data_IF_977936966507
#
_entry.id   IF_977936966507
#
_cell.length_a   1.000
_cell.length_b   1.000
_cell.length_c   1.000
_cell.angle_alpha   90.00
_cell.angle_beta   90.00
_cell.angle_gamma   90.00
#
_symmetry.space_group_name_H-M   'P 1'
#
loop_
_entity.id
_entity.type
_entity.pdbx_description
1 polymer ?
#
# COMPACT_ATOMS: atom_id res chain seq x y z
N UNK A 1 7.61 -55.49 62.29
CA UNK A 1 8.60 -55.07 63.38
C UNK A 1 8.99 -54.01 62.64
N UNK A 2 8.47 -52.69 62.26
CA UNK A 2 8.34 -51.86 63.21
C UNK A 2 9.15 -50.94 63.15
N UNK A 3 9.47 -49.31 62.54
CA UNK A 3 8.66 -48.62 62.21
C UNK A 3 9.78 -47.28 61.28
N UNK A 4 9.47 -46.87 60.30
CA UNK A 4 8.98 -45.60 60.36
C UNK A 4 9.85 -44.52 59.89
N UNK A 5 9.83 -43.75 59.12
CA UNK A 5 9.62 -42.27 59.12
C UNK A 5 9.44 -42.16 57.09
N UNK A 6 8.72 -42.02 56.55
CA UNK A 6 8.27 -40.51 55.75
C UNK A 6 8.27 -39.76 55.83
N UNK A 7 9.68 -39.01 54.74
CA UNK A 7 9.06 -37.51 55.40
C UNK A 7 8.54 -37.14 54.33
N UNK A 8 7.20 -36.48 55.32
CA UNK A 8 6.24 -35.62 54.39
C UNK A 8 6.49 -34.62 54.02
N UNK A 9 6.73 -34.64 52.55
CA UNK A 9 6.83 -33.24 51.73
C UNK A 9 5.61 -32.20 52.31
N UNK A 10 5.26 -31.43 53.19
CA UNK A 10 4.32 -31.12 53.17
C UNK A 10 4.50 -29.92 51.69
N UNK A 11 2.99 -29.79 51.19
CA UNK A 11 2.82 -28.95 49.60
C UNK A 11 2.15 -27.85 50.81
N UNK A 12 2.63 -27.10 51.01
CA UNK A 12 1.84 -25.79 51.43
C UNK A 12 0.95 -25.23 50.22
N UNK A 13 -0.44 -25.91 50.22
CA UNK A 13 -1.52 -24.98 49.14
C UNK A 13 -1.58 -23.76 49.09
N UNK A 14 -0.83 -23.05 48.19
CA UNK A 14 -1.08 -22.00 47.89
C UNK A 14 -2.64 -21.66 47.21
N UNK A 15 -3.38 -21.83 48.26
CA UNK A 15 -5.09 -21.32 47.62
C UNK A 15 -4.72 -20.25 46.85
N UNK A 16 -3.82 -19.59 46.00
CA UNK A 16 -4.31 -18.35 45.16
C UNK A 16 -5.62 -18.28 44.34
N UNK A 17 -6.58 -17.73 44.59
CA UNK A 17 -7.96 -17.75 43.79
C UNK A 17 -8.26 -18.55 42.41
N UNK A 18 -8.10 -19.85 42.39
CA UNK A 18 -7.99 -20.46 41.02
C UNK A 18 -8.77 -19.93 39.71
N UNK A 19 -9.65 -19.12 39.91
CA UNK A 19 -10.31 -18.09 38.81
C UNK A 19 -9.29 -17.09 38.00
N UNK A 20 -8.50 -16.56 38.99
CA UNK A 20 -7.70 -15.32 38.44
C UNK A 20 -6.69 -15.78 37.50
N UNK A 21 -6.34 -17.17 37.86
CA UNK A 21 -4.93 -17.64 37.46
C UNK A 21 -5.34 -18.46 36.20
N UNK A 22 -6.30 -18.98 36.42
CA UNK A 22 -7.03 -19.29 35.31
C UNK A 22 -7.54 -18.58 34.12
N UNK A 23 -8.08 -17.21 34.73
CA UNK A 23 -8.17 -15.87 33.81
C UNK A 23 -6.83 -15.30 32.86
N UNK A 24 -6.32 -15.54 33.82
CA UNK A 24 -4.89 -15.05 33.32
C UNK A 24 -4.38 -15.76 32.18
N UNK A 25 -4.35 -17.07 32.39
CA UNK A 25 -3.68 -18.18 31.88
C UNK A 25 -3.92 -18.10 30.17
N UNK A 26 -5.81 -18.40 30.39
CA UNK A 26 -6.67 -18.04 29.46
C UNK A 26 -6.47 -16.75 28.52
N UNK A 27 -6.50 -15.55 29.00
CA UNK A 27 -6.26 -14.55 28.31
C UNK A 27 -5.02 -14.62 27.73
N UNK A 28 -3.89 -15.20 28.12
CA UNK A 28 -2.25 -15.00 27.73
C UNK A 28 -2.62 -16.16 26.33
N UNK A 29 -3.13 -17.13 26.56
CA UNK A 29 -3.31 -18.38 25.82
C UNK A 29 -3.71 -18.06 24.41
N UNK A 30 -5.09 -16.98 24.64
CA UNK A 30 -5.67 -16.29 23.74
C UNK A 30 -4.98 -14.77 22.83
N UNK A 31 -4.12 -14.63 23.74
CA UNK A 31 -3.28 -13.39 22.98
C UNK A 31 -2.46 -14.10 22.22
N UNK A 32 -1.59 -15.32 22.70
CA UNK A 32 -0.17 -15.47 22.08
C UNK A 32 -0.94 -16.22 20.79
N UNK A 33 -2.20 -16.76 20.81
CA UNK A 33 -3.12 -17.42 19.61
C UNK A 33 -3.49 -16.28 18.67
N UNK A 34 -3.55 -15.27 19.16
CA UNK A 34 -3.63 -13.79 18.01
C UNK A 34 -2.44 -13.22 17.64
N UNK A 35 -1.50 -13.47 18.19
CA UNK A 35 -0.28 -13.06 17.93
C UNK A 35 -0.06 -13.87 16.80
N UNK A 36 0.22 -15.38 17.09
CA UNK A 36 0.41 -16.31 15.85
C UNK A 36 -0.34 -16.46 15.02
N UNK A 37 -1.75 -15.90 15.07
CA UNK A 37 -2.90 -16.01 13.88
C UNK A 37 -2.31 -14.49 12.73
N UNK A 38 -1.77 -13.42 13.27
CA UNK A 38 -1.59 -12.17 12.56
C UNK A 38 -0.20 -12.32 12.08
N UNK A 39 1.07 -13.17 13.25
CA UNK A 39 2.32 -13.58 12.44
C UNK A 39 1.97 -14.73 10.91
N UNK A 40 1.28 -15.31 11.02
CA UNK A 40 0.84 -16.00 10.20
C UNK A 40 0.13 -15.50 8.70
N UNK A 41 -0.62 -14.06 9.44
CA UNK A 41 -0.99 -13.59 8.10
C UNK A 41 -0.56 -12.65 7.69
N UNK A 42 0.68 -12.10 8.35
CA UNK A 42 2.04 -11.52 7.87
C UNK A 42 3.07 -12.55 6.81
N UNK A 43 2.80 -13.43 7.02
CA UNK A 43 3.59 -14.32 6.55
C UNK A 43 2.97 -14.44 4.91
N UNK A 44 1.68 -14.89 5.08
CA UNK A 44 1.02 -15.68 3.59
C UNK A 44 -0.12 -14.50 2.97
N UNK A 45 -0.37 -13.65 3.82
CA UNK A 45 -1.41 -12.80 3.72
C UNK A 45 -1.41 -11.60 2.78
N UNK A 46 0.25 -10.78 2.64
CA UNK A 46 0.61 -9.81 2.25
C UNK A 46 1.09 -10.04 0.90
N UNK A 47 1.66 -11.16 0.26
CA UNK A 47 2.01 -11.42 -1.17
C UNK A 47 0.39 -11.96 -2.16
N UNK A 48 -0.27 -12.26 -1.42
CA UNK A 48 -1.52 -12.67 -1.90
C UNK A 48 -2.61 -11.62 -1.59
N UNK A 49 -2.60 -10.22 -1.65
CA UNK A 49 -3.83 -9.53 -2.12
C UNK A 49 -4.31 -9.48 -3.32
N UNK A 50 -4.82 -10.68 -3.89
CA UNK A 50 -5.72 -11.03 -4.83
C UNK A 50 -6.54 -10.57 -5.60
N UNK A 51 -6.72 -8.98 -6.40
CA UNK A 51 -7.96 -8.28 -7.12
C UNK A 51 -7.43 -7.09 -6.80
N UNK A 52 -8.85 -6.11 -7.00
CA UNK A 52 -8.93 -5.08 -7.26
C UNK A 52 -8.90 -4.33 -5.76
N UNK A 53 -8.61 -3.31 -5.94
CA UNK A 53 -8.38 -2.36 -4.25
C UNK A 53 -9.57 -2.17 -3.95
N UNK A 54 -10.71 -3.13 -2.71
CA UNK A 54 -11.75 -2.67 -2.56
C UNK A 54 -12.24 -1.05 -1.94
N UNK A 55 -12.85 0.00 -2.55
CA UNK A 55 -13.37 0.93 -1.93
C UNK A 55 -13.46 1.81 -0.67
N UNK A 56 -12.74 0.84 0.34
CA UNK A 56 -13.45 1.30 1.56
C UNK A 56 -11.36 1.72 1.68
N UNK A 57 -10.49 0.73 1.15
CA UNK A 57 -9.32 1.68 1.44
C UNK A 57 -8.71 3.03 1.10
N UNK A 58 -9.09 3.23 -0.72
CA UNK A 58 -9.59 4.44 -0.90
C UNK A 58 -10.01 5.04 0.59
N UNK A 59 -11.11 5.34 0.45
CA UNK A 59 -11.91 6.27 1.83
C UNK A 59 -10.58 6.18 2.97
N UNK A 60 -10.14 5.23 3.62
CA UNK A 60 -8.85 5.18 4.80
C UNK A 60 -7.98 5.84 4.51
N UNK A 61 -7.40 6.01 2.87
CA UNK A 61 -6.50 7.27 2.70
C UNK A 61 -6.76 8.44 2.91
N UNK A 62 -8.33 8.53 2.15
CA UNK A 62 -8.87 10.07 2.09
C UNK A 62 -8.89 10.55 3.85
N UNK A 63 -9.20 9.47 4.37
CA UNK A 63 -9.68 9.70 6.19
C UNK A 63 -8.12 10.16 6.62
N UNK A 64 -6.81 9.52 5.91
CA UNK A 64 -5.45 10.03 6.82
C UNK A 64 -5.14 11.04 6.59
N UNK A 65 -5.52 11.28 4.92
CA UNK A 65 -5.24 13.15 4.62
C UNK A 65 -5.51 14.33 5.47
N UNK A 66 -7.25 13.84 5.40
CA UNK A 66 -7.93 15.44 6.15
C UNK A 66 -9.20 14.79 6.91
N UNK A 67 -9.87 15.38 7.63
CA UNK A 67 -11.53 15.11 8.03
C UNK A 67 -11.92 15.35 6.76
N UNK A 68 -13.32 14.50 6.39
CA UNK A 68 -14.00 14.20 5.47
C UNK A 68 -14.55 15.45 4.85
N UNK A 69 -14.49 16.69 5.83
CA UNK A 69 -15.51 17.95 5.01
C UNK A 69 -14.14 18.52 4.49
N UNK A 70 -13.16 18.50 4.59
CA UNK A 70 -11.73 19.17 3.68
C UNK A 70 -11.49 18.64 2.47
N UNK A 71 -11.82 16.74 2.37
CA UNK A 71 -11.14 16.31 1.65
C UNK A 71 -12.47 16.91 0.51
N UNK A 72 -14.15 16.43 0.87
CA UNK A 72 -15.26 17.31 0.03
C UNK A 72 -15.44 18.26 -0.48
N UNK A 73 -14.60 19.22 0.31
CA UNK A 73 -13.77 20.84 -0.13
C UNK A 73 -13.32 20.64 -1.48
N UNK A 74 -12.47 19.57 -1.48
CA UNK A 74 -10.80 19.59 -2.73
C UNK A 74 -11.54 19.05 -3.61
N UNK A 75 -12.82 17.88 -3.55
CA UNK A 75 -12.88 17.62 -4.59
C UNK A 75 -14.16 18.30 -5.38
N UNK A 76 -15.38 19.27 -4.56
CA UNK A 76 -15.68 20.08 -5.28
C UNK A 76 -14.92 21.48 -5.87
N UNK A 77 -14.00 21.93 -5.07
CA UNK A 77 -12.40 22.86 -6.05
C UNK A 77 -11.95 22.09 -7.48
N UNK A 78 -11.73 20.78 -7.03
CA UNK A 78 -11.66 20.10 -8.15
C UNK A 78 -12.40 19.96 -9.74
N UNK A 79 -13.87 19.38 -9.20
CA UNK A 79 -15.27 19.79 -10.04
C UNK A 79 -15.48 21.03 -10.71
N UNK A 80 -15.63 22.27 -9.74
CA UNK A 80 -15.73 23.16 -10.11
C UNK A 80 -14.90 23.77 -10.95
N UNK A 81 -13.27 23.37 -11.13
CA UNK A 81 -12.30 23.52 -12.05
C UNK A 81 -12.83 23.24 -13.20
N UNK A 82 -12.88 22.00 -13.15
CA UNK A 82 -13.37 21.08 -14.35
C UNK A 82 -14.92 22.01 -15.43
N UNK A 83 -15.42 21.96 -14.20
CA UNK A 83 -16.84 22.47 -14.32
C UNK A 83 -16.36 23.94 -14.93
N UNK A 84 -15.27 24.99 -14.96
CA UNK A 84 -15.16 25.91 -15.22
C UNK A 84 -14.44 25.78 -16.93
N UNK A 85 -13.59 24.90 -16.56
CA UNK A 85 -12.73 24.64 -17.81
C UNK A 85 -14.03 24.38 -19.65
N UNK A 86 -15.38 23.71 -19.13
CA UNK A 86 -16.16 23.18 -19.89
C UNK A 86 -16.89 24.56 -20.17
N UNK A 87 -17.14 25.44 -19.61
CA UNK A 87 -17.94 26.84 -19.45
C UNK A 87 -17.33 27.60 -20.64
N UNK A 88 -15.56 27.62 -20.29
CA UNK A 88 -14.55 28.45 -21.03
C UNK A 88 -14.30 27.78 -22.52
N UNK A 89 -14.38 26.36 -22.77
CA UNK A 89 -14.66 25.77 -24.16
C UNK A 89 -15.67 26.39 -25.03
N UNK A 90 -16.53 25.93 -24.53
CA UNK A 90 -18.32 26.34 -24.48
C UNK A 90 -18.08 28.09 -24.94
N UNK A 91 -17.85 28.87 -24.46
CA UNK A 91 -17.82 30.22 -24.16
C UNK A 91 -17.24 30.51 -25.75
N UNK A 92 -15.97 30.18 -26.00
CA UNK A 92 -15.33 29.86 -27.36
C UNK A 92 -16.09 29.55 -28.36
N UNK A 93 -16.72 28.73 -28.45
CA UNK A 93 -17.55 27.92 -29.92
C UNK A 93 -18.45 29.53 -29.85
N UNK A 94 -18.86 29.90 -28.63
CA UNK A 94 -20.30 30.53 -28.80
C UNK A 94 -19.77 32.33 -29.13
N UNK A 95 -18.54 32.29 -29.17
CA UNK A 95 -18.05 33.53 -29.25
C UNK A 95 -17.45 33.70 -30.93
N UNK A 96 -16.94 32.37 -31.44
CA UNK A 96 -16.58 32.87 -32.75
C UNK A 96 -17.82 32.75 -33.41
N UNK A 97 -19.21 32.70 -33.04
CA UNK A 97 -20.25 32.79 -34.25
C UNK A 97 -20.43 34.50 -34.69
N UNK A 98 -20.28 34.49 -35.43
CA UNK A 98 -20.13 36.41 -35.61
C UNK A 98 -21.39 37.04 -35.48
N UNK A 99 -22.39 36.17 -35.50
CA UNK A 99 -23.67 37.14 -35.56
C UNK A 99 -24.31 36.69 -34.12
N UNK A 100 -24.27 35.86 -33.42
CA UNK A 100 -24.51 35.89 -32.03
C UNK A 100 -23.55 36.56 -30.94
N UNK A 101 -24.29 37.31 -30.38
CA UNK A 101 -23.50 37.89 -29.24
C UNK A 101 -22.78 39.41 -30.20
N UNK A 102 -23.27 40.28 -31.42
CA UNK A 102 -22.75 41.06 -31.94
C UNK A 102 -22.70 42.43 -31.32
N UNK A 103 -23.64 42.58 -30.35
CA UNK A 103 -24.12 43.70 -29.55
C UNK A 103 -23.14 43.85 -28.48
N UNK A 104 -22.23 42.87 -27.91
CA UNK A 104 -21.17 42.64 -27.56
C UNK A 104 -20.08 43.11 -27.30
N UNK A 105 -19.23 44.15 -27.27
CA UNK A 105 -17.89 44.52 -27.35
C UNK A 105 -16.60 43.27 -27.68
N UNK A 106 -16.06 42.91 -28.57
CA UNK A 106 -14.97 42.10 -28.77
C UNK A 106 -13.92 42.20 -27.63
N UNK A 107 -13.84 43.06 -26.65
CA UNK A 107 -13.04 43.02 -25.70
C UNK A 107 -13.39 42.71 -24.43
N UNK A 108 -14.82 43.01 -24.08
CA UNK A 108 -15.62 41.97 -23.18
C UNK A 108 -15.91 40.80 -23.30
N UNK A 109 -15.90 40.15 -24.78
CA UNK A 109 -15.86 38.29 -24.64
C UNK A 109 -14.66 37.98 -24.13
N UNK A 110 -13.39 38.71 -24.54
CA UNK A 110 -12.42 38.29 -23.91
C UNK A 110 -12.09 38.10 -22.74
N UNK A 111 -12.89 39.28 -22.11
CA UNK A 111 -12.72 39.72 -20.65
C UNK A 111 -13.12 38.72 -19.98
N UNK A 112 -14.37 38.18 -20.41
CA UNK A 112 -15.18 37.13 -19.76
C UNK A 112 -14.18 35.89 -19.77
N UNK A 113 -13.61 35.50 -20.80
CA UNK A 113 -12.58 34.15 -21.31
C UNK A 113 -11.51 34.40 -19.96
N UNK A 114 -10.40 35.81 -19.93
CA UNK A 114 -10.14 36.03 -19.15
C UNK A 114 -10.44 35.46 -17.43
N UNK A 115 -11.41 36.04 -17.13
CA UNK A 115 -12.13 35.72 -15.76
C UNK A 115 -11.98 34.35 -15.66
N UNK A 116 -12.54 33.27 -16.49
CA UNK A 116 -12.97 32.17 -16.46
C UNK A 116 -11.61 31.36 -16.06
N UNK A 117 -10.58 31.73 -17.01
CA UNK A 117 -9.09 31.21 -17.24
C UNK A 117 -8.33 31.80 -16.08
N UNK A 118 -8.57 32.59 -15.37
CA UNK A 118 -8.13 32.99 -13.98
C UNK A 118 -8.09 32.33 -12.81
N UNK A 119 -9.76 32.14 -13.34
CA UNK A 119 -10.73 31.07 -12.25
C UNK A 119 -9.80 29.78 -11.90
N UNK A 120 -9.92 28.88 -13.12
CA UNK A 120 -9.19 27.96 -13.29
C UNK A 120 -8.10 27.95 -12.82
N UNK A 121 -6.74 28.51 -13.23
CA UNK A 121 -5.54 29.03 -12.58
C UNK A 121 -5.54 28.56 -11.23
N UNK A 122 -6.74 29.87 -10.66
CA UNK A 122 -6.62 29.95 -8.98
C UNK A 122 -7.13 29.00 -8.36
N UNK A 123 -8.27 28.22 -9.15
CA UNK A 123 -9.13 26.65 -8.14
C UNK A 123 -7.66 25.93 -8.26
N UNK A 124 -6.68 25.53 -9.71
CA UNK A 124 -6.20 24.63 -9.56
C UNK A 124 -4.33 24.94 -8.70
N UNK A 125 -4.28 26.08 -8.47
CA UNK A 125 -3.01 26.36 -7.81
C UNK A 125 -3.65 26.08 -6.05
N UNK A 126 -5.19 26.51 -5.86
CA UNK A 126 -5.24 26.43 -4.55
C UNK A 126 -5.63 25.09 -3.88
N UNK A 127 -5.97 24.34 -4.81
CA UNK A 127 -5.89 22.82 -4.68
C UNK A 127 -4.48 22.20 -4.73
N UNK A 128 -3.12 22.51 -5.56
CA UNK A 128 -1.97 22.05 -5.37
C UNK A 128 -1.22 22.40 -4.06
N UNK A 129 -1.84 23.86 -3.49
CA UNK A 129 -1.45 24.30 -2.14
C UNK A 129 -2.13 23.25 -1.04
N UNK A 130 -2.60 23.39 -0.94
CA UNK A 130 -4.00 22.60 0.04
C UNK A 130 -4.04 21.04 -0.10
N UNK A 131 -3.63 20.63 -1.17
CA UNK A 131 -3.21 19.60 -1.59
C UNK A 131 -1.44 18.97 -1.01
N UNK A 132 -0.25 19.98 -1.04
CA UNK A 132 1.03 19.84 -0.30
C UNK A 132 0.91 19.43 0.86
N UNK A 133 -0.08 20.48 1.41
CA UNK A 133 -0.14 20.68 3.27
C UNK A 133 -0.62 19.40 3.62
N UNK A 134 -1.81 18.97 2.78
CA UNK A 134 -2.90 17.73 3.04
C UNK A 134 -1.89 16.19 3.34
N UNK A 135 -0.81 16.34 2.16
CA UNK A 135 0.17 14.96 2.13
C UNK A 135 0.63 15.24 2.60
N UNK A 136 1.84 16.08 3.21
CA UNK A 136 2.73 16.37 4.25
C UNK A 136 2.52 15.92 5.41
N UNK A 137 1.30 16.27 5.81
CA UNK A 137 0.53 16.18 6.97
C UNK A 137 0.27 14.94 7.26
N UNK A 138 -0.71 14.08 6.54
CA UNK A 138 -0.43 12.75 6.00
C UNK A 138 0.74 11.87 6.08
N UNK A 139 1.60 12.06 5.66
CA UNK A 139 2.62 11.60 5.84
C UNK A 139 3.34 11.32 7.03
N UNK A 140 3.79 12.54 7.82
CA UNK A 140 3.98 12.68 9.07
C UNK A 140 3.25 11.89 10.08
N UNK A 141 1.76 11.49 10.43
CA UNK A 141 1.17 10.53 10.31
C UNK A 141 1.24 9.34 10.33
N UNK A 142 1.49 8.85 9.42
CA UNK A 142 1.28 7.72 8.54
C UNK A 142 2.68 6.94 8.90
N UNK A 143 3.64 7.53 8.80
CA UNK A 143 5.05 7.34 9.12
C UNK A 143 5.09 7.01 10.48
N UNK A 144 4.54 8.03 11.67
CA UNK A 144 4.63 8.06 13.25
C UNK A 144 3.94 6.74 13.50
N UNK A 145 2.70 6.35 13.14
CA UNK A 145 2.14 5.60 13.12
C UNK A 145 2.66 4.35 12.54
N UNK A 146 3.27 4.25 11.67
CA UNK A 146 3.76 2.65 11.16
C UNK A 146 5.44 2.75 11.70
N UNK A 147 5.85 3.76 12.71
CA UNK A 147 7.29 3.41 13.77
C UNK A 147 6.78 2.89 14.95
N UNK A 148 5.66 3.96 15.37
CA UNK A 148 4.95 3.53 16.90
C UNK A 148 4.64 1.83 16.51
N UNK A 149 3.86 1.49 15.63
CA UNK A 149 3.45 0.25 15.67
C UNK A 149 4.29 -0.81 15.60
N UNK A 150 5.00 -0.93 14.51
CA UNK A 150 6.22 -1.36 14.46
C UNK A 150 7.35 -1.47 15.59
N UNK A 151 7.54 -0.38 16.56
CA UNK A 151 8.61 -0.45 17.57
C UNK A 151 7.73 -0.94 19.18
N UNK A 152 6.32 -1.19 18.88
CA UNK A 152 5.81 -1.84 19.88
C UNK A 152 5.70 -3.11 19.40
N UNK A 153 5.58 -3.86 18.62
CA UNK A 153 5.08 -4.75 18.11
C UNK A 153 6.48 -6.17 18.81
N UNK A 154 5.69 -7.32 19.22
CA UNK A 154 6.35 -8.46 19.78
C UNK A 154 7.79 -8.82 19.98
N UNK A 155 8.71 -9.61 20.10
CA UNK A 155 9.94 -10.56 19.88
C UNK A 155 9.68 -11.14 19.16
N UNK A 156 8.52 -11.97 18.73
CA UNK A 156 7.60 -12.81 18.24
C UNK A 156 7.43 -12.34 16.53
N UNK A 157 7.35 -11.06 16.34
CA UNK A 157 7.19 -10.65 15.01
C UNK A 157 8.24 -10.52 14.66
N UNK A 158 9.79 -9.66 15.05
CA UNK A 158 10.86 -9.46 15.01
C UNK A 158 11.59 -10.97 14.26
N UNK A 159 11.16 -12.22 14.94
CA UNK A 159 11.49 -13.34 14.63
C UNK A 159 11.04 -14.28 13.73
N UNK A 160 9.96 -13.33 12.90
CA UNK A 160 8.86 -14.66 12.07
C UNK A 160 9.31 -13.45 10.95
N UNK A 161 9.13 -12.18 11.11
CA UNK A 161 9.01 -11.19 9.93
C UNK A 161 10.88 -10.61 9.45
N UNK A 162 11.08 -11.05 8.27
CA UNK A 162 12.40 -10.57 7.38
C UNK A 162 12.70 -9.09 7.77
N UNK A 163 13.93 -8.72 8.36
CA UNK A 163 13.85 -7.46 8.61
C UNK A 163 14.22 -6.77 7.07
N UNK A 164 14.51 -7.18 5.73
CA UNK A 164 14.12 -6.66 4.90
C UNK A 164 12.91 -5.92 4.49
N UNK A 165 11.86 -6.94 4.72
CA UNK A 165 10.33 -6.83 4.19
C UNK A 165 10.03 -5.45 5.71
N UNK A 166 10.29 -5.12 6.85
CA UNK A 166 10.03 -3.99 7.62
C UNK A 166 11.09 -3.09 6.90
N UNK A 167 11.85 -3.25 6.48
CA UNK A 167 12.85 -2.02 6.13
C UNK A 167 11.90 -1.37 4.36
N UNK A 168 11.77 -2.63 3.76
CA UNK A 168 10.89 -2.29 2.80
C UNK A 168 9.34 -1.01 2.88
N UNK A 169 9.22 -1.17 3.97
CA UNK A 169 8.09 -0.63 4.59
C UNK A 169 8.26 0.70 4.19
N UNK A 170 9.56 1.09 5.01
CA UNK A 170 9.64 2.80 5.01
C UNK A 170 10.61 3.29 4.21
N UNK A 171 11.65 2.15 3.42
CA UNK A 171 12.12 2.69 2.41
C UNK A 171 11.65 2.12 1.04
N UNK A 172 10.93 1.77 0.73
CA UNK A 172 9.84 1.20 -0.37
C UNK A 172 8.47 1.88 -0.35
N UNK A 173 7.51 1.02 0.18
CA UNK A 173 6.47 1.92 0.51
C UNK A 173 6.03 3.09 0.49
N UNK A 174 6.74 3.45 2.07
CA UNK A 174 6.36 4.76 2.25
C UNK A 174 6.34 6.38 0.95
N UNK A 175 8.02 6.11 0.64
CA UNK A 175 8.18 7.20 -0.31
C UNK A 175 7.10 7.28 -1.40
N UNK A 176 6.66 6.48 -2.04
CA UNK A 176 5.20 5.90 -3.40
C UNK A 176 4.06 6.49 -2.54
N UNK A 177 3.66 6.40 -1.40
CA UNK A 177 2.26 7.04 -0.79
C UNK A 177 2.75 8.36 -0.43
N UNK A 178 4.13 9.05 -0.28
CA UNK A 178 4.01 10.29 0.24
C UNK A 178 4.53 11.35 -0.79
N UNK A 179 4.69 10.75 -2.27
CA UNK A 179 5.45 11.40 -3.60
C UNK A 179 4.36 11.20 -4.76
N UNK A 180 3.73 9.85 -4.43
CA UNK A 180 3.18 9.59 -5.87
C UNK A 180 1.45 9.66 -5.81
N UNK A 181 1.28 8.52 -5.16
CA UNK A 181 -0.02 8.34 -4.25
C UNK A 181 -1.10 9.70 -4.68
N UNK A 182 -1.11 10.42 -4.04
CA UNK A 182 -1.95 11.45 -3.74
C UNK A 182 -1.93 12.56 -5.81
N UNK A 183 -0.77 12.42 -5.99
CA UNK A 183 -1.04 13.57 -7.25
C UNK A 183 -2.05 12.13 -8.56
N UNK A 184 -1.31 10.99 -8.14
CA UNK A 184 -2.25 9.64 -8.83
C UNK A 184 -3.95 9.48 -9.21
N UNK A 185 -4.07 9.90 -7.87
CA UNK A 185 -5.44 10.20 -7.43
C UNK A 185 -6.22 11.19 -7.86
N UNK A 186 -5.43 12.48 -7.70
CA UNK A 186 -6.25 13.52 -8.28
C UNK A 186 -6.05 13.62 -9.93
N UNK A 187 -4.61 12.88 -10.45
CA UNK A 187 -4.56 12.88 -11.89
C UNK A 187 -5.93 11.90 -12.60
N UNK A 188 -6.14 10.79 -12.07
CA UNK A 188 -6.97 9.76 -12.25
C UNK A 188 -8.60 10.18 -12.50
N UNK A 189 -8.83 11.36 -10.85
CA UNK A 189 -9.70 11.70 -11.23
C UNK A 189 -10.02 13.08 -11.93
N UNK A 190 -8.84 14.13 -12.37
CA UNK A 190 -8.89 14.85 -13.51
C UNK A 190 -9.64 14.55 -14.74
N UNK A 191 -8.77 13.38 -14.94
CA UNK A 191 -8.58 12.73 -16.17
C UNK A 191 -10.55 11.97 -16.69
N UNK A 192 -11.03 11.47 -15.54
CA UNK A 192 -12.49 11.09 -15.27
C UNK A 192 -13.44 12.00 -15.82
N UNK A 193 -13.50 13.66 -14.95
CA UNK A 193 -13.88 14.82 -15.00
C UNK A 193 -13.85 15.27 -15.99
N UNK A 194 -12.19 15.79 -16.92
CA UNK A 194 -11.92 16.00 -18.35
C UNK A 194 -12.89 15.18 -19.54
N UNK A 195 -13.07 14.11 -19.00
CA UNK A 195 -13.84 12.97 -20.00
C UNK A 195 -15.41 13.22 -19.49
N UNK A 196 -15.84 13.39 -19.18
CA UNK A 196 -17.35 13.92 -19.06
C UNK A 196 -17.56 14.53 -19.57
N UNK A 197 -16.76 16.15 -19.17
CA UNK A 197 -16.74 17.57 -19.67
C UNK A 197 -16.60 17.31 -21.11
N UNK A 198 -15.63 16.71 -22.00
CA UNK A 198 -15.60 16.66 -23.10
C UNK A 198 -16.84 15.85 -23.81
N UNK A 199 -17.69 14.91 -23.22
CA UNK A 199 -18.38 14.29 -23.43
C UNK A 199 -19.68 15.17 -23.58
N UNK A 200 -19.89 16.03 -22.89
CA UNK A 200 -21.02 17.14 -22.44
C UNK A 200 -21.08 18.34 -23.18
N UNK A 201 -19.72 18.93 -23.88
CA UNK A 201 -20.19 19.95 -24.19
C UNK A 201 -20.33 19.16 -26.17
N UNK A 202 -19.58 18.56 -26.42
CA UNK A 202 -20.12 17.71 -27.70
C UNK A 202 -22.01 17.46 -27.64
N UNK A 203 -22.45 17.24 -26.41
CA UNK A 203 -23.45 16.89 -26.86
C UNK A 203 -24.33 17.79 -26.77
N UNK A 204 -24.08 19.33 -26.19
CA UNK A 204 -25.08 20.56 -25.50
C UNK A 204 -25.49 20.84 -27.38
N UNK A 205 -24.48 20.84 -28.14
CA UNK A 205 -24.59 21.71 -29.77
C UNK A 205 -25.30 20.87 -30.43
N UNK A 206 -25.66 19.30 -30.43
CA UNK A 206 -26.11 18.51 -31.19
C UNK A 206 -26.52 17.04 -30.54
N UNK A 207 -27.55 17.09 -29.79
CA UNK A 207 -27.97 15.54 -29.51
C UNK A 207 -28.31 14.20 -30.25
N UNK A 208 -27.93 14.27 -31.53
CA UNK A 208 -27.86 13.13 -32.39
C UNK A 208 -26.70 12.27 -32.01
N UNK A 209 -26.03 13.15 -31.80
CA UNK A 209 -24.22 12.76 -31.31
C UNK A 209 -24.19 12.05 -30.23
N UNK A 210 -25.30 12.12 -29.38
CA UNK A 210 -25.45 10.75 -27.89
C UNK A 210 -25.99 9.54 -28.42
N UNK A 211 -26.66 9.57 -29.87
CA UNK A 211 -27.25 8.24 -30.32
C UNK A 211 -25.84 7.32 -31.06
N UNK A 212 -24.63 8.24 -31.50
CA UNK A 212 -23.56 7.61 -32.20
C UNK A 212 -22.58 7.57 -31.05
N UNK A 213 -22.22 8.52 -30.40
CA UNK A 213 -21.82 8.37 -29.30
C UNK A 213 -21.52 7.31 -27.97
N UNK A 214 -23.11 7.28 -27.56
CA UNK A 214 -23.16 6.07 -26.30
C UNK A 214 -22.86 4.49 -27.01
N UNK A 215 -22.90 4.37 -28.53
CA UNK A 215 -22.50 2.97 -28.49
C UNK A 215 -20.93 3.44 -28.25
N UNK A 216 -20.57 3.73 -28.73
CA UNK A 216 -19.11 4.19 -28.44
C UNK A 216 -18.14 3.91 -27.49
N UNK A 217 -18.92 5.08 -26.83
CA UNK A 217 -18.16 4.89 -25.27
C UNK A 217 -18.53 3.76 -24.47
N UNK A 218 -19.83 3.19 -25.02
CA UNK A 218 -19.43 1.71 -24.14
C UNK A 218 -19.07 0.63 -24.67
N UNK A 219 -18.88 0.55 -25.91
CA UNK A 219 -17.60 -0.51 -26.33
C UNK A 219 -16.25 -0.07 -25.89
N UNK A 220 -15.46 1.88 -26.01
CA UNK A 220 -14.62 1.76 -24.84
C UNK A 220 -14.54 1.10 -23.69
N UNK A 221 -15.92 1.30 -23.19
CA UNK A 221 -15.82 0.80 -21.74
C UNK A 221 -15.55 -0.42 -21.40
N UNK A 222 -16.43 -1.56 -22.33
CA UNK A 222 -16.12 -2.59 -22.40
C UNK A 222 -14.84 -3.23 -22.29
N UNK A 223 -14.01 -2.89 -23.63
CA UNK A 223 -11.92 -2.61 -24.36
C UNK A 223 -11.57 -2.29 -22.88
N UNK A 224 -11.39 -1.60 -22.03
CA UNK A 224 -11.00 -1.32 -20.96
C UNK A 224 -11.12 -1.79 -19.71
N UNK A 225 -12.44 -1.98 -19.64
CA UNK A 225 -12.67 -2.50 -18.82
C UNK A 225 -11.86 -4.22 -18.98
N UNK A 226 -11.84 -4.80 -19.59
CA UNK A 226 -11.03 -6.07 -20.53
C UNK A 226 -9.67 -6.20 -20.10
N UNK A 227 -9.29 -5.01 -20.71
CA UNK A 227 -7.39 -4.49 -20.41
C UNK A 227 -7.69 -4.31 -19.53
N UNK A 228 -7.82 -3.42 -18.36
CA UNK A 228 -7.77 -3.21 -17.14
C UNK A 228 -7.09 -4.53 -16.39
N UNK A 229 -7.96 -5.34 -16.56
CA UNK A 229 -7.72 -7.03 -15.86
C UNK A 229 -6.11 -7.53 -16.46
N UNK A 230 -6.26 -7.77 -17.86
CA UNK A 230 -5.24 -7.85 -18.12
C UNK A 230 -3.60 -7.08 -18.04
N UNK A 231 -3.77 -5.93 -18.12
CA UNK A 231 -2.69 -5.11 -17.50
C UNK A 231 -2.21 -5.29 -15.82
N UNK A 232 -3.48 -5.61 -14.93
CA UNK A 232 -2.73 -6.05 -13.74
C UNK A 232 -2.05 -6.89 -13.52
N UNK A 233 -2.75 -7.98 -14.43
CA UNK A 233 -1.99 -9.67 -14.28
C UNK A 233 -0.56 -9.24 -15.29
N UNK A 234 -0.44 -8.80 -16.04
CA UNK A 234 1.02 -7.92 -16.90
C UNK A 234 2.05 -7.61 -16.30
N UNK A 235 1.50 -6.65 -15.51
CA UNK A 235 2.10 -5.79 -14.43
C UNK A 235 3.01 -6.84 -13.71
N UNK A 236 1.57 -7.32 -12.85
CA UNK A 236 1.93 -8.65 -12.20
C UNK A 236 3.37 -9.84 -12.21
N UNK A 237 3.17 -10.52 -13.80
CA UNK A 237 4.38 -11.09 -14.21
C UNK A 237 4.87 -10.75 -14.42
N UNK A 238 5.13 -9.34 -14.92
CA UNK A 238 6.51 -8.27 -14.76
C UNK A 238 7.59 -8.21 -13.71
N UNK A 239 6.84 -7.47 -12.60
CA UNK A 239 7.25 -7.95 -11.39
C UNK A 239 7.62 -8.54 -10.73
N UNK A 240 7.21 -9.82 -10.88
CA UNK A 240 7.48 -11.19 -10.04
C UNK A 240 8.88 -11.70 -10.86
N UNK A 241 9.01 -11.51 -12.38
CA UNK A 241 10.01 -11.75 -12.71
C UNK A 241 11.34 -10.86 -12.84
N UNK A 242 11.03 -9.50 -12.49
CA UNK A 242 12.45 -8.92 -12.33
C UNK A 242 12.96 -8.66 -11.14
N UNK A 243 12.11 -9.14 -9.88
CA UNK A 243 12.95 -9.70 -8.56
C UNK A 243 13.90 -9.90 -8.29
N UNK A 244 13.83 -11.65 -9.11
CA UNK A 244 15.27 -12.37 -8.93
C UNK A 244 16.22 -12.04 -9.67
N UNK A 245 15.77 -11.17 -11.01
CA UNK A 245 17.03 -10.49 -11.65
C UNK A 245 17.76 -9.39 -10.71
N UNK A 246 17.41 -8.68 -9.66
CA UNK A 246 17.82 -7.43 -9.49
C UNK A 246 18.59 -8.38 -8.02
N UNK A 247 17.88 -9.32 -7.23
CA UNK A 247 18.17 -9.99 -6.47
C UNK A 247 19.61 -10.55 -6.59
N UNK A 248 19.75 -11.43 -7.99
CA UNK A 248 21.49 -12.32 -8.13
C UNK A 248 22.27 -10.83 -8.73
N UNK A 249 22.10 -9.99 -9.03
CA UNK A 249 22.68 -8.76 -9.39
C UNK A 249 23.21 -8.49 -8.27
N UNK A 250 22.66 -8.18 -7.50
CA UNK A 250 23.10 -7.82 -5.77
C UNK A 250 23.82 -8.78 -4.82
N UNK A 251 23.54 -10.31 -5.46
CA UNK A 251 24.81 -11.24 -4.62
C UNK A 251 25.78 -10.99 -5.52
N UNK A 252 25.55 -11.06 -6.73
CA UNK A 252 27.08 -10.80 -7.45
C UNK A 252 27.89 -9.79 -7.32
N UNK A 253 27.14 -8.68 -6.93
CA UNK A 253 27.85 -7.24 -7.15
C UNK A 253 28.53 -6.96 -5.26
N UNK A 254 27.90 -7.65 -4.12
CA UNK A 254 27.79 -6.93 -2.63
C UNK A 254 28.76 -7.96 -2.59
N UNK A 255 29.81 -7.63 -1.16
CA UNK A 255 30.23 -8.36 0.21
C UNK A 255 31.00 -9.21 -0.90
N UNK A 256 30.88 -10.65 0.04
CA UNK A 256 32.19 -11.65 -0.88
C UNK A 256 31.47 -12.09 -2.23
N UNK A 257 30.73 -11.46 -3.00
CA UNK A 257 29.87 -12.56 -4.57
C UNK A 257 31.36 -12.66 -5.21
N UNK A 258 31.26 -10.89 -5.29
CA UNK A 258 32.11 -10.65 -6.57
C UNK A 258 33.81 -11.58 -6.35
N UNK A 259 34.56 -11.32 -5.59
CA UNK A 259 35.41 -11.83 -5.09
C UNK A 259 35.63 -13.32 -5.05
N UNK A 260 34.37 -14.03 -4.87
CA UNK A 260 34.23 -15.40 -5.06
C UNK A 260 33.87 -15.77 -6.40
N UNK A 261 33.08 -15.07 -6.91
CA UNK A 261 32.58 -15.59 -8.24
C UNK A 261 34.18 -15.89 -9.24
N UNK A 262 34.79 -14.61 -8.99
CA UNK A 262 36.39 -14.38 -10.03
C UNK A 262 37.46 -15.54 -9.21
N UNK A 263 37.29 -15.98 -7.70
CA UNK A 263 38.48 -16.85 -7.55
C UNK A 263 38.26 -18.34 -8.09
N UNK A 264 36.65 -18.44 -8.12
CA UNK A 264 36.10 -19.59 -8.85
C UNK A 264 36.19 -20.26 -10.12
N UNK A 265 36.21 -19.10 -10.75
CA UNK A 265 36.55 -18.84 -11.84
C UNK A 265 34.67 -19.60 -13.02
N UNK A 266 34.06 -18.82 -12.23
CA UNK A 266 32.43 -19.51 -11.63
C UNK A 266 31.76 -18.06 -13.00
N UNK A 267 32.50 -17.64 -13.67
CA UNK A 267 31.64 -16.08 -14.29
C UNK A 267 30.55 -16.66 -15.49
N UNK A 268 31.37 -17.51 -16.17
CA UNK A 268 30.38 -17.74 -17.40
C UNK A 268 28.88 -18.43 -17.01
N UNK A 269 28.98 -19.06 -16.05
CA UNK A 269 27.77 -19.72 -15.22
C UNK A 269 26.80 -19.32 -14.75
N UNK A 270 27.40 -18.07 -14.23
CA UNK A 270 26.84 -16.82 -13.19
C UNK A 270 25.72 -16.01 -14.26
N UNK A 271 27.15 -15.73 -15.19
CA UNK A 271 26.09 -14.94 -16.65
C UNK A 271 25.61 -15.81 -16.87
N UNK A 272 25.46 -17.28 -17.31
CA UNK A 272 24.27 -17.83 -17.92
C UNK A 272 23.31 -17.67 -17.45
N UNK A 273 23.20 -18.04 -15.59
CA UNK A 273 21.97 -17.86 -15.28
C UNK A 273 21.07 -16.36 -15.24
N UNK A 274 22.09 -15.19 -15.12
CA UNK A 274 21.38 -13.88 -15.07
C UNK A 274 21.23 -13.50 -16.67
N UNK A 275 21.64 -14.34 -17.74
CA UNK A 275 20.84 -13.59 -18.56
C UNK A 275 19.33 -14.71 -19.20
N UNK A 276 19.50 -16.08 -18.31
CA UNK A 276 18.36 -16.83 -18.38
C UNK A 276 17.16 -15.93 -17.26
N UNK A 277 17.39 -15.67 -16.48
CA UNK A 277 16.52 -14.56 -15.69
C UNK A 277 16.19 -13.41 -16.20
N UNK A 278 17.36 -12.46 -17.08
CA UNK A 278 16.66 -11.32 -17.50
C UNK A 278 16.21 -11.83 -19.14
N UNK A 279 16.25 -12.46 -19.99
CA UNK A 279 15.67 -13.29 -21.01
C UNK A 279 13.71 -13.31 -20.28
N UNK A 280 13.86 -14.31 -19.39
CA UNK A 280 12.63 -14.25 -18.42
C UNK A 280 11.81 -12.77 -18.26
N UNK A 281 12.40 -12.42 -17.54
CA UNK A 281 11.79 -11.02 -17.10
C UNK A 281 11.55 -9.78 -18.18
N UNK A 282 12.44 -9.87 -19.72
CA UNK A 282 12.66 -9.47 -20.98
C UNK A 282 10.95 -9.84 -21.46
N UNK A 283 10.37 -11.05 -21.69
CA UNK A 283 9.76 -11.94 -22.40
C UNK A 283 8.33 -11.38 -21.50
N UNK A 284 8.16 -10.28 -20.61
CA UNK A 284 7.16 -10.40 -19.42
C UNK A 284 6.83 -9.17 -19.88
N UNK A 285 8.04 -8.42 -19.94
CA UNK A 285 7.70 -6.95 -19.93
C UNK A 285 7.48 -6.54 -21.33
N UNK A 286 8.03 -7.22 -22.47
CA UNK A 286 7.49 -7.46 -24.00
C UNK A 286 6.00 -7.52 -24.06
N UNK A 287 5.30 -8.43 -23.57
CA UNK A 287 4.17 -8.81 -23.06
C UNK A 287 2.79 -7.70 -22.45
N UNK A 288 3.46 -7.43 -21.72
CA UNK A 288 3.20 -5.92 -20.66
C UNK A 288 2.95 -4.73 -21.99
N UNK A 289 4.08 -4.45 -22.81
CA UNK A 289 4.28 -3.77 -23.75
C UNK A 289 3.27 -4.28 -24.69
N UNK A 290 3.32 -4.81 -25.55
CA UNK A 290 2.34 -5.60 -26.35
C UNK A 290 0.96 -5.55 -26.04
N UNK A 291 0.36 -5.83 -25.24
CA UNK A 291 -0.88 -5.73 -24.27
C UNK A 291 -1.18 -3.96 -24.02
N UNK A 292 -0.51 -3.01 -23.90
CA UNK A 292 -0.98 -1.73 -23.84
C UNK A 292 -0.45 -1.80 -25.12
N UNK A 293 -0.14 -1.80 -25.93
CA UNK A 293 -0.14 -1.09 -27.75
C UNK A 293 -1.11 -2.00 -28.44
N UNK A 294 -2.11 -2.92 -27.90
CA UNK A 294 -3.02 -3.71 -28.35
C UNK A 294 -4.24 -2.78 -28.07
N UNK A 295 -4.12 -2.24 -26.74
CA UNK A 295 -5.23 -1.54 -25.73
C UNK A 295 -5.32 -0.31 -26.51
N UNK A 296 -3.96 0.53 -26.95
CA UNK A 296 -3.62 1.65 -27.73
C UNK A 296 -4.20 1.64 -29.41
N UNK A 297 -3.92 0.72 -29.99
CA UNK A 297 -5.02 0.61 -31.21
C UNK A 297 -6.16 0.35 -31.26
N UNK A 298 -6.56 -0.26 -30.42
CA UNK A 298 -8.07 -0.37 -30.24
C UNK A 298 -8.90 0.38 -30.05
N UNK A 299 -8.37 1.53 -28.65
CA UNK A 299 -9.01 2.76 -28.16
C UNK A 299 -9.09 3.82 -29.53
N UNK A 300 -7.40 4.19 -29.56
CA UNK A 300 -7.34 4.53 -30.70
C UNK A 300 -8.05 4.61 -31.98
N UNK A 301 -8.30 3.66 -32.60
CA UNK A 301 -9.09 3.54 -33.99
C UNK A 301 -10.65 3.80 -33.73
N UNK A 302 -11.09 3.61 -32.57
CA UNK A 302 -12.42 3.62 -31.76
C UNK A 302 -12.51 5.30 -31.49
N UNK A 303 -12.17 5.63 -31.24
CA UNK A 303 -11.78 7.44 -31.11
C UNK A 303 -11.42 8.19 -31.83
N UNK A 304 -10.90 7.20 -33.23
CA UNK A 304 -10.93 8.19 -34.59
C UNK A 304 -12.26 7.58 -35.14
N UNK A 305 -12.82 6.95 -35.16
CA UNK A 305 -13.91 6.61 -35.39
C UNK A 305 -15.28 7.82 -34.98
N UNK A 306 -15.16 8.16 -33.40
CA UNK A 306 -15.78 9.06 -32.75
C UNK A 306 -15.57 10.33 -33.42
N UNK A 307 -14.22 11.06 -33.39
CA UNK A 307 -14.13 12.06 -34.09
C UNK A 307 -13.99 12.32 -35.37
N UNK A 308 -14.11 11.16 -36.50
CA UNK A 308 -14.57 10.95 -37.94
C UNK A 308 -16.24 11.20 -37.94
N UNK A 309 -17.13 10.77 -36.84
CA UNK A 309 -18.30 10.83 -37.03
C UNK A 309 -18.72 12.89 -35.98
N UNK A 310 -17.86 13.01 -35.15
CA UNK A 310 -17.86 14.69 -34.90
C UNK A 310 -17.85 15.48 -35.88
N UNK A 311 -16.82 15.08 -36.71
CA UNK A 311 -16.26 16.07 -38.10
C UNK A 311 -17.51 15.81 -38.95
N UNK A 312 -18.18 14.83 -39.19
CA UNK A 312 -19.14 14.64 -40.45
C UNK A 312 -20.47 15.32 -39.66
N UNK A 313 -20.96 14.74 -38.76
CA UNK A 313 -22.17 15.53 -38.10
C UNK A 313 -22.11 16.80 -37.77
N UNK A 314 -20.99 17.37 -37.51
CA UNK A 314 -20.76 18.25 -36.90
C UNK A 314 -20.99 19.46 -38.70
N UNK A 315 -20.16 19.33 -39.32
CA UNK A 315 -19.87 19.67 -40.39
C UNK A 315 -22.03 20.33 -40.98
N UNK A 316 -22.51 19.44 -41.00
CA UNK A 316 -24.05 20.00 -41.29
C UNK A 316 -24.76 20.77 -40.39
N UNK A 317 -24.65 20.35 -39.13
CA UNK A 317 -25.09 21.20 -38.00
C UNK A 317 -24.41 22.34 -36.89
N UNK A 318 -23.11 22.39 -37.04
CA UNK A 318 -22.70 22.94 -36.04
C UNK A 318 -22.07 24.19 -37.28
N UNK A 319 -21.62 25.83 -36.89
CA UNK A 319 -20.70 26.91 -37.22
C UNK A 319 -19.33 26.40 -37.04
N UNK A 320 -18.56 27.05 -37.39
CA UNK A 320 -17.07 26.23 -38.00
C UNK A 320 -16.73 26.35 -36.23
N UNK A 321 -16.83 27.77 -35.57
CA UNK A 321 -15.95 27.73 -34.37
C UNK A 321 -16.61 26.86 -33.10
N UNK A 322 -18.10 26.08 -32.97
CA UNK A 322 -18.76 25.05 -32.42
C UNK A 322 -17.80 23.90 -33.12
N UNK A 323 -17.74 23.42 -33.84
CA UNK A 323 -17.32 22.67 -34.84
C UNK A 323 -16.02 22.44 -34.30
N UNK A 324 -14.76 23.24 -34.14
CA UNK A 324 -13.56 23.75 -34.05
C UNK A 324 -13.02 22.95 -32.32
N UNK A 325 -14.48 23.25 -31.09
CA UNK A 325 -14.46 23.17 -30.06
C UNK A 325 -14.94 21.83 -30.06
N UNK A 326 -15.63 21.14 -30.50
CA UNK A 326 -16.18 19.79 -30.59
C UNK A 326 -14.73 18.79 -31.05
N UNK A 327 -14.20 19.42 -32.27
CA UNK A 327 -13.04 18.43 -32.31
C UNK A 327 -11.93 18.60 -30.92
N UNK A 328 -11.70 19.42 -30.93
CA UNK A 328 -11.04 19.36 -29.46
C UNK A 328 -11.14 18.68 -28.47
N UNK A 329 -12.36 18.67 -27.96
CA UNK A 329 -13.22 17.51 -27.17
C UNK A 329 -13.14 16.38 -27.89
N UNK A 330 -13.22 16.16 -28.60
CA UNK A 330 -12.89 14.67 -28.99
C UNK A 330 -11.77 14.13 -29.47
N UNK A 331 -10.64 15.11 -29.23
CA UNK A 331 -9.15 14.69 -28.91
C UNK A 331 -8.94 14.25 -27.50
N UNK A 332 -9.38 15.19 -26.28
CA UNK A 332 -9.74 15.16 -25.15
C UNK A 332 -10.27 13.31 -24.98
N UNK A 333 -10.88 13.09 -25.62
CA UNK A 333 -11.82 11.51 -25.27
C UNK A 333 -10.63 11.06 -25.96
N UNK A 334 -9.61 10.87 -26.52
CA UNK A 334 -8.72 10.01 -27.14
C UNK A 334 -7.99 9.49 -26.12
N UNK A 335 -7.29 11.16 -25.29
CA UNK A 335 -6.69 10.77 -24.23
C UNK A 335 -7.22 9.90 -23.28
N UNK A 336 -8.00 9.37 -22.76
CA UNK A 336 -9.32 8.58 -21.61
C UNK A 336 -8.70 7.02 -22.34
N UNK A 337 -8.22 6.75 -23.44
CA UNK A 337 -7.99 5.52 -23.75
C UNK A 337 -6.96 4.46 -22.78
N UNK A 338 -6.01 4.58 -23.31
CA UNK A 338 -4.91 3.48 -22.85
C UNK A 338 -3.99 4.67 -21.84
N UNK A 339 -4.01 5.73 -21.72
CA UNK A 339 -3.31 6.56 -20.80
C UNK A 339 -4.34 6.81 -19.44
N UNK A 340 -5.22 6.26 -19.24
CA UNK A 340 -6.39 6.31 -18.26
C UNK A 340 -6.37 5.12 -17.84
N UNK A 341 -6.38 4.05 -18.29
CA UNK A 341 -6.25 2.53 -17.85
C UNK A 341 -4.77 2.28 -17.13
N UNK A 342 -3.66 2.64 -18.02
CA UNK A 342 -2.58 2.96 -17.19
C UNK A 342 -1.99 3.83 -16.13
N UNK A 343 -2.56 5.01 -15.61
CA UNK A 343 -2.89 5.70 -14.87
C UNK A 343 -3.69 5.03 -13.46
N UNK A 344 -4.96 4.10 -13.92
CA UNK A 344 -5.18 3.96 -13.11
C UNK A 344 -5.07 1.98 -12.22
N UNK A 345 -3.95 1.45 -13.11
CA UNK A 345 -3.11 1.04 -12.89
C UNK A 345 -2.01 1.19 -12.26
N UNK A 346 -1.17 2.08 -12.05
CA UNK A 346 -0.29 2.86 -11.27
C UNK A 346 -0.98 2.88 -9.90
N UNK A 347 -2.13 3.93 -10.38
CA UNK A 347 -3.03 3.87 -8.74
C UNK A 347 -3.38 3.03 -8.08
N UNK A 348 -3.96 2.07 -8.44
CA UNK A 348 -4.10 0.96 -7.93
C UNK A 348 -2.51 0.13 -6.83
N UNK A 349 -1.66 0.31 -8.03
CA UNK A 349 -0.40 -0.46 -7.38
C UNK A 349 0.07 0.57 -6.41
N UNK A 350 0.47 1.80 -6.24
CA UNK A 350 0.64 2.72 -5.24
C UNK A 350 -0.62 2.79 -4.36
N UNK A 351 -1.73 2.05 -4.64
CA UNK A 351 -2.46 2.33 -3.50
C UNK A 351 -2.06 1.01 -2.71
N UNK A 352 -2.19 -0.13 -3.21
CA UNK A 352 -1.57 -1.48 -3.01
C UNK A 352 -0.47 -1.31 -1.54
N UNK A 353 1.20 -0.49 -1.97
CA UNK A 353 1.75 0.08 -1.18
C UNK A 353 1.48 0.58 0.20
N UNK A 354 0.17 1.61 0.04
CA UNK A 354 -0.73 2.23 1.26
C UNK A 354 -1.49 0.87 2.03
N UNK A 355 -1.59 -0.09 1.48
CA UNK A 355 -2.94 -0.64 2.31
C UNK A 355 -1.93 -1.61 3.05
N UNK A 356 -0.19 -2.21 2.35
CA UNK A 356 0.59 -2.62 3.13
C UNK A 356 1.17 -2.17 4.46
N UNK A 357 1.73 -0.41 4.14
CA UNK A 357 1.88 0.81 5.40
C UNK A 357 0.33 0.59 6.27
N UNK A 358 -0.73 0.47 5.95
CA UNK A 358 -2.00 0.78 6.69
C UNK A 358 -2.31 -0.18 7.96
N UNK A 359 -1.61 -1.37 6.85
CA UNK A 359 -1.94 -2.97 7.69
C UNK A 359 -0.85 -3.24 8.99
N UNK A 360 0.51 -2.76 8.64
CA UNK A 360 1.48 -2.73 9.62
C UNK A 360 1.25 -1.33 10.87
N UNK A 361 0.72 -0.25 10.61
CA UNK A 361 0.55 0.49 11.35
C UNK A 361 -0.65 -0.03 12.35
N UNK A 362 -2.00 -0.40 11.72
CA UNK A 362 -2.58 -0.69 12.83
C UNK A 362 -3.47 -2.22 13.14
N UNK A 363 -2.29 -3.08 12.60
CA UNK A 363 -2.72 -4.81 12.50
C UNK A 363 -2.07 -5.54 13.17
N UNK A 364 -0.52 -5.14 13.70
CA UNK A 364 0.00 -5.66 14.30
C UNK A 364 -0.02 -5.44 15.44
N UNK A 365 0.04 -6.83 16.47
CA UNK A 365 0.26 -7.24 17.84
C UNK A 365 1.29 -6.07 18.48
N UNK A 366 0.79 -5.53 19.89
CA UNK A 366 1.19 -4.77 20.71
C UNK A 366 1.74 -5.78 21.92
N UNK A 367 3.26 -5.15 22.09
CA UNK A 367 3.30 -5.52 23.90
C UNK A 367 2.99 -5.00 24.58
N UNK A 368 1.95 -5.71 25.57
CA UNK A 368 0.87 -5.07 26.51
C UNK A 368 2.18 -4.37 27.43
N UNK A 369 2.01 -2.84 27.42
CA UNK A 369 2.68 -1.98 28.36
C UNK A 369 1.87 -2.72 30.25
N UNK A 370 2.89 -3.13 30.85
CA UNK A 370 2.57 -3.56 32.31
C UNK A 370 1.97 -2.09 32.79
N UNK A 371 0.54 -1.56 33.29
CA UNK A 371 0.32 -0.85 34.49
C UNK A 371 1.28 -0.28 35.33
N UNK A 372 2.05 0.20 35.70
CA UNK A 372 2.95 0.67 36.57
C UNK A 372 2.71 0.00 37.92
N UNK A 373 1.53 -0.64 38.33
CA UNK A 373 1.40 -1.44 39.63
C UNK A 373 1.70 -2.46 39.20
N UNK A 374 1.43 -3.07 38.50
CA UNK A 374 1.29 -4.46 37.25
C UNK A 374 2.48 -4.89 37.33
N UNK A 375 3.51 -3.85 36.70
CA UNK A 375 5.14 -3.87 36.66
C UNK A 375 5.51 -3.93 37.58
N UNK A 376 5.11 -3.15 39.16
CA UNK A 376 5.77 -2.92 39.94
C UNK A 376 5.41 -4.40 40.90
N UNK A 377 4.59 -5.22 41.03
CA UNK A 377 4.24 -6.84 41.18
C UNK A 377 4.95 -7.39 40.49
N UNK A 378 5.03 -7.63 39.33
CA UNK A 378 5.98 -8.53 38.48
C UNK A 378 7.39 -8.50 38.82
N UNK A 379 7.45 -7.12 39.10
CA UNK A 379 8.64 -7.26 39.56
C UNK A 379 9.30 -7.24 40.79
N UNK A 380 8.64 -7.45 41.95
CA UNK A 380 8.89 -7.99 43.31
C UNK A 380 9.09 -9.38 43.30
N UNK A 381 7.62 -9.85 42.36
CA UNK A 381 8.13 -11.50 42.01
C UNK A 381 9.05 -11.50 41.46
N UNK A 382 9.85 -11.07 40.62
CA UNK A 382 10.94 -11.52 39.62
C UNK A 382 12.42 -11.76 40.90
N UNK A 383 12.24 -10.63 41.46
CA UNK A 383 13.48 -10.07 42.40
C UNK A 383 13.06 -11.18 43.18
N UNK A 384 12.05 -11.65 43.80
CA UNK A 384 11.92 -13.11 45.06
C UNK A 384 12.25 -14.05 44.31
N UNK A 385 11.58 -14.55 42.91
CA UNK A 385 12.45 -15.73 42.06
C UNK A 385 14.22 -16.20 42.06
N UNK A 386 14.91 -14.61 41.73
CA UNK A 386 16.18 -14.63 41.57
C UNK A 386 16.69 -14.96 43.06
N UNK A 387 16.10 -14.14 44.22
CA UNK A 387 16.53 -14.63 45.43
C UNK A 387 16.82 -15.67 45.75
N UNK A 388 15.44 -16.55 45.65
CA UNK A 388 15.18 -18.03 46.15
C UNK A 388 16.42 -18.46 45.05
N UNK A 389 16.35 -18.76 44.21
CA UNK A 389 17.57 -19.34 42.87
C UNK A 389 18.80 -19.37 43.80
N UNK A 390 19.11 -18.18 43.59
CA UNK A 390 20.33 -17.49 44.01
C UNK A 390 20.72 -18.28 46.25
N UNK A 391 19.81 -17.76 46.63
CA UNK A 391 19.80 -18.99 47.88
C UNK A 391 20.01 -20.74 47.67
N UNK A 392 19.28 -20.74 46.89
CA UNK A 392 19.64 -22.67 46.52
C UNK A 392 20.60 -22.54 45.70
N UNK A 393 21.37 -22.23 45.05
CA UNK A 393 22.98 -22.07 44.73
C UNK A 393 23.29 -21.89 46.00
N UNK A 394 23.76 -20.84 47.03
CA UNK A 394 24.43 -20.84 47.84
C UNK A 394 23.90 -22.22 48.60
N UNK A 395 22.60 -22.64 48.49
CA UNK A 395 22.92 -23.91 49.78
C UNK A 395 23.60 -24.75 49.13
N UNK A 396 23.55 -24.94 47.74
CA UNK A 396 24.14 -25.90 47.05
C UNK A 396 25.67 -25.59 47.08
N UNK A 397 26.26 -24.45 46.84
CA UNK A 397 27.46 -24.19 47.46
C UNK A 397 28.20 -24.99 48.85
N UNK A 398 27.08 -24.49 49.61
CA UNK A 398 27.55 -24.33 51.23
C UNK A 398 27.64 -25.92 51.41
N UNK A 399 26.78 -26.71 51.40
CA UNK A 399 27.21 -28.31 51.45
C UNK A 399 28.67 -28.85 50.93
N UNK A 400 29.64 -28.95 51.72
CA UNK A 400 31.18 -29.29 51.03
C UNK A 400 30.83 -30.82 50.77
N UNK A 401 30.94 -30.80 49.30
CA UNK A 401 30.85 -32.10 48.59
C UNK A 401 32.40 -32.60 48.75
N UNK A 402 32.99 -33.42 50.06
CA UNK A 402 34.29 -33.93 50.29
C UNK A 402 33.94 -35.04 49.96
N UNK A 403 33.88 -35.95 49.26
CA UNK A 403 33.96 -37.60 48.81
C UNK A 403 34.30 -38.65 49.83
N UNK A 404 35.74 -37.61 50.26
CA UNK A 404 36.09 -38.63 51.41
C UNK A 404 35.68 -38.61 52.85
N UNK A 405 35.05 -37.72 52.91
CA UNK A 405 33.98 -38.59 54.66
C UNK A 405 32.77 -38.88 54.11
N UNK A 406 32.61 -39.03 53.12
CA UNK A 406 31.03 -39.92 53.19
C UNK A 406 32.07 -41.40 53.24
N UNK A 407 33.20 -41.73 52.18
CA UNK A 407 34.11 -42.82 52.37
C UNK A 407 34.04 -43.36 53.84
N UNK A 408 34.65 -42.44 54.28
CA UNK A 408 35.16 -43.16 55.70
C UNK A 408 34.23 -43.02 56.84
N UNK A 409 32.97 -42.77 56.78
CA UNK A 409 31.76 -42.76 57.22
C UNK A 409 31.30 -44.68 56.88
N UNK A 410 31.19 -44.63 55.49
CA UNK A 410 30.78 -45.87 55.51
C UNK A 410 31.86 -46.99 55.76
N UNK A 411 32.63 -46.63 55.71
CA UNK A 411 33.72 -47.33 56.24
C UNK A 411 33.92 -47.68 57.53
N UNK A 412 33.90 -46.93 58.49
CA UNK A 412 33.46 -47.07 59.96
C UNK A 412 32.43 -47.64 60.23
N UNK A 413 31.33 -47.63 59.75
CA UNK A 413 30.02 -47.79 59.79
C UNK A 413 29.96 -49.62 59.60
N UNK A 414 30.66 -50.05 58.27
CA UNK A 414 31.24 -51.36 57.97
C UNK A 414 31.81 -51.95 59.37
N UNK A 415 33.02 -51.61 60.04
CA UNK A 415 33.80 -52.11 60.80
C UNK A 415 33.12 -51.95 62.09
N UNK A 416 31.78 -51.40 62.11
CA UNK A 416 31.06 -51.36 63.67
C UNK A 416 30.10 -52.89 63.52
N UNK A 417 29.97 -53.30 62.28
CA UNK A 417 29.19 -54.16 61.99
C UNK A 417 30.02 -55.76 61.96
N UNK A 418 31.05 -55.94 62.02
CA UNK A 418 31.42 -57.07 62.15
C UNK A 418 32.55 -57.35 63.26
N UNK A 419 32.42 -56.39 64.53
CA UNK A 419 32.60 -56.94 66.24
C UNK A 419 31.07 -57.35 66.54
#
# INVERSE_FOLDING_TARGET
NEIGDKEEISFIDYNTDNQDLKHFTQYNDQQKSQIRNVGKRVLTGEEQATGAIPIRAYIDYARSLAPYLIVFLLLILSASAEAMCLVADYWVGVIGEVEQYSNISYWMKIGIYCIMSTYVLFAMLSRSIIGGYLVKRSSRRVHGKLLSSVSKAPSSFYDTTPIGRIINRFTGDLPLIDRELYNTIIHVLNMWFSSISAVIVIAVDTALFLAFGIPVLLLLFIILAIYLRAARNLMRLELMARSPVLSLYNEMTSGAGLPTIRSYGMQQQWRKEFVSLNDEWTIRSILSHEGNLWASIMTGGLTTLFTASVIFLGWMSMSPAKLGVAIGASFRFFELGTHLVEETVQMETRMTSYQRVHFYSNSLPHEIALDDEEYELEDKNRKKKINKKQKEIKYQKGKPQNPRKKQRKLIELQKLNET
#
